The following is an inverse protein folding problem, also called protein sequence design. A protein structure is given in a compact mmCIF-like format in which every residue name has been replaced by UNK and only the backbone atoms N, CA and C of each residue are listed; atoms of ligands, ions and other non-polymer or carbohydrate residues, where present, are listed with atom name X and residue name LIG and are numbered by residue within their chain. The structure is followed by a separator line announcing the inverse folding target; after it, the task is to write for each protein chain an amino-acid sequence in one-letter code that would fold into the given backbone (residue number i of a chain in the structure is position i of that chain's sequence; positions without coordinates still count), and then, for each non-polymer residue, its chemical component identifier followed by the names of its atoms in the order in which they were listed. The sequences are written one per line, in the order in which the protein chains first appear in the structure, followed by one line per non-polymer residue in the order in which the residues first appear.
data_IF_229022184574
#
_entry.id   IF_229022184574
#
_cell.length_a   1.000
_cell.length_b   1.000
_cell.length_c   1.000
_cell.angle_alpha   90.00
_cell.angle_beta   90.00
_cell.angle_gamma   90.00
#
_symmetry.space_group_name_H-M   'P 1'
#
loop_
_entity.id
_entity.type
_entity.pdbx_description
1 polymer ?
#
# COMPACT_ATOMS: atom_id res chain seq x y z
N UNK A 1 -51.92 -2.86 7.07
CA UNK A 1 -50.36 -3.07 6.78
C UNK A 1 -49.92 -2.20 6.47
N UNK A 2 -50.39 -1.18 5.39
CA UNK A 2 -49.01 -0.18 4.61
C UNK A 2 -48.27 0.93 4.84
N UNK A 3 -48.44 1.27 6.31
CA UNK A 3 -48.27 1.89 6.54
C UNK A 3 -46.43 1.76 7.76
N UNK A 4 -46.61 0.08 7.93
CA UNK A 4 -45.43 -0.40 8.68
C UNK A 4 -44.22 -1.14 7.22
N UNK A 5 -45.20 -1.10 6.22
CA UNK A 5 -44.62 -1.71 5.12
C UNK A 5 -43.69 -0.51 4.45
N UNK A 6 -44.49 0.66 4.50
CA UNK A 6 -43.66 2.19 4.10
C UNK A 6 -42.62 2.61 4.82
N UNK A 7 -42.74 2.07 5.99
CA UNK A 7 -41.50 2.58 7.14
C UNK A 7 -40.24 1.60 6.67
N UNK A 8 -40.32 0.24 6.87
CA UNK A 8 -39.67 -0.81 6.49
C UNK A 8 -38.90 -0.54 5.62
N UNK A 9 -39.74 0.03 3.60
CA UNK A 9 -39.09 -0.01 2.62
C UNK A 9 -37.94 1.48 2.81
N UNK A 10 -38.31 2.27 3.46
CA UNK A 10 -37.95 3.32 4.08
C UNK A 10 -36.20 2.98 4.64
N UNK A 11 -36.08 2.56 5.67
CA UNK A 11 -35.62 1.70 6.46
C UNK A 11 -34.38 0.86 5.70
N UNK A 12 -34.76 0.11 4.71
CA UNK A 12 -33.94 -0.48 4.01
C UNK A 12 -33.17 0.05 2.78
N UNK A 13 -34.06 1.26 2.41
CA UNK A 13 -33.32 2.48 1.25
C UNK A 13 -32.03 3.13 2.49
N UNK A 14 -32.68 3.83 3.54
CA UNK A 14 -31.63 4.36 4.35
C UNK A 14 -30.46 3.08 4.64
N UNK A 15 -30.05 2.26 4.91
CA UNK A 15 -29.20 1.24 5.03
C UNK A 15 -28.08 1.20 3.70
N UNK A 16 -28.87 1.03 2.26
CA UNK A 16 -28.25 1.31 0.94
C UNK A 16 -27.11 1.66 0.94
N UNK A 17 -26.75 2.80 1.17
CA UNK A 17 -25.76 3.79 1.38
C UNK A 17 -24.48 3.72 2.30
N UNK A 18 -23.40 2.90 1.03
CA UNK A 18 -22.19 2.31 2.13
C UNK A 18 -21.50 3.15 1.62
N UNK A 19 -21.04 3.77 2.27
CA UNK A 19 -19.44 4.93 2.20
C UNK A 19 -18.40 3.97 1.65
N UNK A 20 -17.56 4.39 0.97
CA UNK A 20 -16.19 3.53 0.30
C UNK A 20 -15.12 3.74 1.85
N UNK A 21 -14.80 2.57 2.56
CA UNK A 21 -13.74 2.38 3.96
C UNK A 21 -12.35 2.46 3.23
N UNK A 22 -11.91 3.74 3.33
CA UNK A 22 -10.23 3.33 2.82
C UNK A 22 -9.26 2.96 4.05
N UNK A 23 -9.23 1.63 4.27
CA UNK A 23 -8.37 1.30 4.92
C UNK A 23 -6.74 0.99 4.59
N UNK A 24 -5.85 1.53 5.37
CA UNK A 24 -4.57 1.44 4.77
C UNK A 24 -3.90 0.06 5.22
N UNK A 25 -3.16 -0.51 4.26
CA UNK A 25 -2.54 -2.00 4.60
C UNK A 25 -1.67 -2.10 5.44
N UNK A 26 -1.69 -2.12 6.78
CA UNK A 26 -0.77 -2.39 7.61
C UNK A 26 0.13 -3.82 7.75
N UNK A 27 1.44 -3.88 8.18
CA UNK A 27 2.25 -4.95 8.60
C UNK A 27 3.04 -5.01 9.29
N UNK A 28 3.67 -5.61 10.76
CA UNK A 28 4.42 -5.51 11.31
C UNK A 28 5.45 -5.78 11.16
N UNK A 29 6.59 -5.48 10.78
CA UNK A 29 8.01 -6.25 10.32
C UNK A 29 9.24 -5.61 11.73
N UNK A 30 9.84 -6.76 11.97
CA UNK A 30 10.83 -6.36 13.19
C UNK A 30 10.43 -5.35 13.98
N UNK A 31 9.05 -4.94 14.54
CA UNK A 31 8.75 -4.32 15.60
C UNK A 31 8.21 -2.74 15.11
N UNK A 32 8.50 -2.28 13.96
CA UNK A 32 8.11 -1.14 13.16
C UNK A 32 6.84 -1.62 12.29
N UNK A 33 5.79 -0.77 12.57
CA UNK A 33 4.79 -1.11 11.41
C UNK A 33 5.06 -0.04 10.14
N UNK A 34 4.39 -0.76 9.39
CA UNK A 34 4.82 -0.53 8.13
C UNK A 34 3.28 -0.48 7.17
N UNK A 35 3.21 0.69 6.93
CA UNK A 35 1.14 0.85 6.27
C UNK A 35 1.75 1.73 5.16
N UNK A 36 1.13 1.19 3.67
CA UNK A 36 0.65 1.39 2.41
C UNK A 36 -0.34 2.65 2.63
N UNK A 37 0.33 3.67 2.10
CA UNK A 37 -0.06 4.84 2.03
C UNK A 37 -1.11 4.63 0.44
N UNK A 38 -0.33 4.43 -0.55
CA UNK A 38 -0.30 4.28 -1.61
C UNK A 38 0.67 3.38 -2.70
N UNK A 39 -0.15 2.25 -3.90
CA UNK A 39 0.64 1.14 -4.49
C UNK A 39 0.21 1.29 -5.79
N UNK A 40 0.95 1.73 -7.08
CA UNK A 40 0.50 1.79 -8.91
C UNK A 40 1.28 0.95 -9.00
N UNK A 41 1.14 0.02 -9.69
CA UNK A 41 1.92 -1.16 -10.43
C UNK A 41 1.75 -0.13 -12.24
N UNK A 42 3.62 0.22 -12.53
CA UNK A 42 3.51 0.78 -13.84
C UNK A 42 2.47 -0.11 -14.92
N UNK A 43 2.82 0.59 -15.82
CA UNK A 43 1.46 -0.20 -16.87
C UNK A 43 2.58 -0.97 -18.00
N UNK A 44 4.04 0.06 -18.34
CA UNK A 44 4.93 -0.46 -18.83
C UNK A 44 6.05 -1.49 -18.34
N UNK A 45 6.39 -1.93 -17.06
CA UNK A 45 7.12 -2.73 -16.05
C UNK A 45 6.11 -3.09 -15.51
N UNK A 46 5.72 -4.62 -15.62
CA UNK A 46 4.86 -4.95 -14.61
C UNK A 46 5.40 -5.10 -13.26
N UNK A 47 6.98 -5.40 -13.48
CA UNK A 47 7.81 -5.38 -11.87
C UNK A 47 7.65 -4.30 -11.49
N UNK A 48 7.77 -3.10 -11.86
CA UNK A 48 7.66 -1.75 -11.21
C UNK A 48 6.73 -1.75 -10.87
N UNK A 49 6.92 -0.91 -9.22
CA UNK A 49 5.67 -0.75 -8.51
C UNK A 49 6.21 1.31 -7.77
N UNK A 50 4.79 2.17 -7.81
CA UNK A 50 5.51 3.33 -7.48
C UNK A 50 4.18 3.17 -6.03
N UNK A 51 5.19 3.26 -5.10
CA UNK A 51 4.56 3.20 -3.78
C UNK A 51 5.23 4.48 -2.31
N UNK A 52 4.17 4.99 -1.62
CA UNK A 52 4.23 5.71 -0.82
C UNK A 52 4.06 4.70 0.78
N UNK A 53 4.94 4.79 1.39
CA UNK A 53 4.72 3.90 2.88
C UNK A 53 4.74 5.15 4.04
N UNK A 54 4.22 4.46 5.02
CA UNK A 54 4.27 5.02 6.53
C UNK A 54 5.05 3.93 7.27
N UNK A 55 5.84 4.42 8.36
CA UNK A 55 6.74 3.92 9.30
C UNK A 55 6.41 4.43 10.67
N UNK A 56 5.81 3.52 11.41
CA UNK A 56 5.94 3.96 12.44
C UNK A 56 5.01 5.34 12.54
N UNK A 57 3.60 5.59 11.46
CA UNK A 57 2.81 6.70 11.64
C UNK A 57 3.83 7.71 10.68
N UNK A 58 4.84 7.58 10.18
CA UNK A 58 5.79 8.51 9.54
C UNK A 58 5.71 8.49 8.18
N UNK A 59 4.95 9.17 7.38
CA UNK A 59 4.96 8.95 5.63
C UNK A 59 6.39 8.90 5.06
N UNK A 60 6.47 8.12 4.31
CA UNK A 60 7.99 8.61 3.57
C UNK A 60 7.35 9.16 1.77
N UNK A 61 8.37 9.78 1.37
CA UNK A 61 8.18 9.98 0.05
C UNK A 61 7.92 8.89 -0.70
N UNK A 62 7.48 9.18 -1.91
CA UNK A 62 6.74 8.13 -2.81
C UNK A 62 8.17 7.30 -3.50
N UNK A 63 8.62 6.26 -3.51
CA UNK A 63 9.67 5.07 -3.97
C UNK A 63 8.90 4.47 -5.23
N UNK A 64 10.27 4.18 -6.22
CA UNK A 64 10.28 3.05 -7.33
C UNK A 64 10.65 2.09 -6.91
N UNK A 65 10.06 1.08 -6.57
CA UNK A 65 10.41 -0.25 -6.36
C UNK A 65 10.43 -1.39 -7.75
N UNK A 66 11.60 -1.88 -8.20
CA UNK A 66 11.62 -2.71 -8.66
C UNK A 66 11.90 -4.43 -8.22
N UNK A 67 10.86 -5.13 -8.46
CA UNK A 67 9.79 -6.33 -8.20
C UNK A 67 10.26 -8.08 -9.28
N UNK A 68 11.43 -7.19 -10.03
CA UNK A 68 11.99 -8.68 -11.07
C UNK A 68 12.32 -9.68 -10.28
N UNK A 69 13.22 -9.88 -9.84
CA UNK A 69 14.33 -10.72 -9.24
C UNK A 69 13.79 -10.79 -7.36
N UNK A 70 12.72 -11.79 -7.27
CA UNK A 70 11.90 -11.90 -5.70
C UNK A 70 13.20 -12.99 -4.80
N UNK A 71 14.21 -13.28 -5.20
CA UNK A 71 15.11 -14.42 -4.99
C UNK A 71 16.48 -14.19 -4.24
N UNK A 72 16.70 -13.28 -3.77
CA UNK A 72 17.91 -12.96 -3.32
C UNK A 72 17.31 -11.75 -1.85
N UNK A 73 16.70 -12.53 -0.72
CA UNK A 73 16.23 -11.48 0.15
C UNK A 73 17.48 -11.06 1.20
N UNK A 74 19.01 -11.15 0.95
CA UNK A 74 19.75 -10.53 1.67
C UNK A 74 20.66 -9.47 1.02
N UNK A 75 20.09 -9.53 0.05
CA UNK A 75 21.03 -8.50 -1.12
C UNK A 75 20.12 -7.40 -2.09
N UNK A 76 18.99 -7.61 -1.41
CA UNK A 76 17.67 -6.19 -1.96
C UNK A 76 18.15 -5.36 -0.93
N UNK A 77 19.95 -4.65 -0.66
CA UNK A 77 20.48 -3.41 -0.39
C UNK A 77 20.64 -2.99 -2.02
N UNK A 78 20.42 -3.72 -2.94
CA UNK A 78 20.93 -2.80 -4.10
C UNK A 78 20.08 -2.68 -5.45
N UNK A 79 19.15 -2.54 -5.50
CA UNK A 79 18.62 -2.57 -6.68
C UNK A 79 17.63 -1.02 -6.52
N UNK A 80 18.39 0.03 -6.92
CA UNK A 80 17.93 1.47 -6.78
C UNK A 80 16.84 1.94 -6.15
N UNK A 81 16.26 2.53 -5.39
CA UNK A 81 14.99 3.09 -4.78
C UNK A 81 15.81 4.14 -5.38
N UNK A 82 15.05 4.66 -6.25
CA UNK A 82 14.66 6.35 -7.09
C UNK A 82 14.21 7.49 -6.65
N UNK A 83 14.05 8.01 -5.26
CA UNK A 83 13.63 9.18 -5.22
C UNK A 83 13.25 9.41 -5.97
N UNK A 84 12.03 10.00 -6.19
CA UNK A 84 11.53 11.47 -7.79
C UNK A 84 12.21 12.77 -7.68
N UNK A 85 12.59 12.92 -6.49
CA UNK A 85 13.48 14.17 -6.22
C UNK A 85 14.97 14.12 -5.73
N UNK A 86 15.78 13.92 -6.99
CA UNK A 86 17.31 14.22 -6.93
C UNK A 86 18.17 12.82 -6.18
N UNK A 87 18.08 11.38 -6.72
CA UNK A 87 19.13 11.45 -6.96
C UNK A 87 20.13 10.58 -5.22
N UNK A 88 19.12 10.68 -4.28
CA UNK A 88 20.10 10.14 -3.22
C UNK A 88 19.68 8.88 -2.59
N UNK A 89 20.73 7.84 -3.04
CA UNK A 89 19.91 6.67 -1.93
C UNK A 89 20.03 6.38 -0.83
N UNK A 90 19.16 6.39 0.10
CA UNK A 90 19.62 6.60 1.45
C UNK A 90 19.22 5.16 2.39
N UNK A 91 19.91 4.54 2.47
CA UNK A 91 19.80 3.44 3.45
C UNK A 91 19.26 3.16 5.09
N UNK A 92 18.47 2.44 5.28
CA UNK A 92 17.84 1.57 5.83
C UNK A 92 16.01 1.59 6.06
N UNK A 93 15.82 1.05 5.75
CA UNK A 93 14.38 1.19 5.97
C UNK A 93 13.55 -0.14 5.03
N UNK A 94 14.35 -0.04 4.07
CA UNK A 94 13.91 -0.46 2.59
C UNK A 94 13.50 -2.16 2.10
N UNK A 95 14.52 -2.89 2.97
CA UNK A 95 13.78 -3.96 3.00
C UNK A 95 13.02 -4.71 3.41
N UNK A 96 12.18 -4.42 4.52
CA UNK A 96 10.75 -4.54 4.68
C UNK A 96 9.91 -4.29 3.64
N UNK A 97 9.93 -2.61 3.57
CA UNK A 97 8.74 -1.85 2.78
C UNK A 97 8.82 -2.59 1.54
N UNK A 98 9.96 -2.84 0.81
CA UNK A 98 10.31 -3.91 -0.28
C UNK A 98 10.10 -4.64 -0.66
N UNK A 99 10.28 -5.72 0.52
CA UNK A 99 9.09 -7.04 0.87
C UNK A 99 8.05 -7.02 0.78
N UNK A 100 7.59 -6.04 1.38
CA UNK A 100 5.78 -6.18 1.54
C UNK A 100 4.88 -5.35 0.37
N UNK A 101 5.60 -4.38 -0.70
CA UNK A 101 5.15 -3.92 -1.85
C UNK A 101 5.25 -5.16 -2.94
N UNK A 102 6.64 -5.78 -3.35
CA UNK A 102 6.83 -6.94 -3.83
C UNK A 102 6.18 -8.10 -4.11
N UNK A 103 5.01 -8.04 -2.46
CA UNK A 103 4.31 -9.19 -2.20
C UNK A 103 2.68 -9.07 -2.27
N UNK A 104 2.35 -7.81 -2.23
CA UNK A 104 1.29 -7.24 -2.03
C UNK A 104 0.00 -7.17 -2.89
N UNK A 105 0.05 -7.99 -3.92
CA UNK A 105 -0.55 -8.11 -4.94
C UNK A 105 -0.62 -9.51 -5.54
N UNK A 106 0.31 -10.52 -4.44
CA UNK A 106 0.42 -11.66 -4.99
C UNK A 106 -0.80 -12.94 -4.30
#
# INVERSE_FOLDING_TARGET
MSKYTAFLMLLILSISIAFPASASVCRNYNGHQICILSIKRSAKNYWEYRAAVSVDGVAQATKVYDCRQQQNLSSLSANRVKTQKGGTSVPLGDSESGKMICNFFK
#
